data_IF_951262188386
#
_entry.id   IF_951262188386
#
_cell.length_a   1.000
_cell.length_b   1.000
_cell.length_c   1.000
_cell.angle_alpha   90.00
_cell.angle_beta   90.00
_cell.angle_gamma   90.00
#
_symmetry.space_group_name_H-M   'P 1'
#
loop_
_entity.id
_entity.type
_entity.pdbx_description
1 polymer ?
#
# COMPACT_ATOMS: atom_id res chain seq x y z
N UNK A 1 1.04 -8.86 -12.36
CA UNK A 1 1.06 -9.20 -11.17
C UNK A 1 0.02 -10.47 -10.65
N UNK A 2 0.39 -11.73 -10.10
CA UNK A 2 -0.80 -12.14 -9.84
C UNK A 2 -0.68 -11.80 -7.90
N UNK A 3 0.75 -11.47 -7.20
CA UNK A 3 0.91 -10.78 -6.16
C UNK A 3 2.05 -9.87 -6.45
N UNK A 4 1.67 -8.88 -5.43
CA UNK A 4 2.48 -7.96 -4.87
C UNK A 4 2.96 -7.59 -3.90
N UNK A 5 3.87 -7.65 -3.36
CA UNK A 5 5.14 -7.47 -1.83
C UNK A 5 5.76 -6.08 -1.74
N UNK A 6 5.08 -5.11 -1.00
CA UNK A 6 6.21 -4.11 -0.61
C UNK A 6 6.75 -4.02 1.16
N UNK A 7 7.49 -4.30 1.07
CA UNK A 7 8.54 -4.85 2.07
C UNK A 7 9.10 -3.46 3.11
N UNK A 8 7.98 -3.04 2.80
CA UNK A 8 8.39 -1.75 4.09
C UNK A 8 6.76 -0.81 4.26
N UNK A 9 7.13 0.04 4.96
CA UNK A 9 5.93 1.37 5.08
C UNK A 9 5.86 2.07 4.29
N UNK A 10 4.94 2.61 3.60
CA UNK A 10 4.43 3.35 2.41
C UNK A 10 3.67 4.71 2.73
N UNK A 11 3.77 6.04 2.52
CA UNK A 11 2.34 6.63 2.30
C UNK A 11 1.12 6.40 2.18
N UNK A 12 1.19 6.10 0.86
CA UNK A 12 0.32 5.54 0.10
C UNK A 12 0.91 4.51 -1.23
N UNK A 13 -0.18 3.47 -1.32
CA UNK A 13 0.21 2.66 -2.72
C UNK A 13 0.12 3.49 -4.08
N UNK A 14 1.06 3.28 -4.95
CA UNK A 14 1.09 4.70 -5.82
C UNK A 14 -0.12 3.83 -7.18
N UNK A 15 -0.71 4.37 -7.73
CA UNK A 15 -1.47 3.40 -8.33
C UNK A 15 -1.66 3.05 -9.64
N UNK A 16 0.23 3.28 -10.04
CA UNK A 16 0.88 2.58 -11.32
C UNK A 16 1.17 1.34 -10.50
N UNK A 17 1.34 1.07 -9.62
CA UNK A 17 1.69 -0.39 -8.90
C UNK A 17 0.71 -1.18 -8.46
N UNK A 18 -1.18 -0.58 -8.29
CA UNK A 18 -1.80 -1.27 -8.26
C UNK A 18 -2.59 -1.27 -9.40
N UNK A 19 -2.40 -0.73 -10.76
CA UNK A 19 -2.73 -0.95 -11.86
C UNK A 19 -2.23 -2.19 -12.38
N UNK A 20 -0.80 -2.98 -11.96
CA UNK A 20 0.12 -4.04 -11.87
C UNK A 20 -0.25 -5.35 -11.80
N UNK A 21 -1.38 -5.25 -10.46
CA UNK A 21 -2.18 -6.19 -10.29
C UNK A 21 -3.11 -7.08 -11.10
N UNK A 22 -3.18 -8.10 -11.65
CA UNK A 22 -3.55 -9.05 -12.28
C UNK A 22 -5.16 -9.26 -11.77
N UNK A 23 -6.60 -9.40 -12.10
CA UNK A 23 -7.63 -9.87 -11.80
C UNK A 23 -7.30 -11.00 -10.96
N UNK A 24 -8.33 -10.67 -9.49
CA UNK A 24 -8.09 -12.26 -8.75
C UNK A 24 -6.35 -12.41 -8.07
N UNK A 25 -5.64 -10.85 -8.20
CA UNK A 25 -5.08 -10.60 -7.71
C UNK A 25 -4.67 -10.20 -6.11
N UNK A 26 -3.89 -9.94 -5.45
CA UNK A 26 -3.72 -9.47 -4.44
C UNK A 26 -1.66 -8.53 -3.96
N UNK A 27 -2.11 -7.66 -3.46
CA UNK A 27 -0.77 -6.72 -2.86
C UNK A 27 -0.82 -6.72 -1.57
N UNK A 28 0.54 -6.63 -0.93
CA UNK A 28 0.41 -6.64 0.73
C UNK A 28 1.31 -5.40 0.98
N UNK A 29 1.14 -4.46 1.68
CA UNK A 29 2.09 -3.62 2.22
C UNK A 29 1.66 -3.02 3.76
N UNK A 30 2.39 -2.21 4.00
CA UNK A 30 2.26 -1.45 5.32
C UNK A 30 1.89 -0.01 4.98
N UNK A 31 0.91 0.49 4.90
CA UNK A 31 0.33 1.87 5.19
C UNK A 31 0.44 2.49 6.21
N UNK A 32 1.37 3.82 5.89
CA UNK A 32 1.30 4.54 7.20
C UNK A 32 0.03 5.78 7.28
N UNK A 33 -0.90 5.53 8.37
CA UNK A 33 -2.03 6.08 8.79
C UNK A 33 -1.68 6.86 10.24
N UNK A 34 -2.04 8.07 9.99
CA UNK A 34 -1.58 8.97 11.03
C UNK A 34 -0.63 8.96 11.99
N UNK A 35 0.94 8.01 11.58
CA UNK A 35 1.83 7.78 12.30
C UNK A 35 2.11 6.46 12.41
N UNK A 36 0.88 5.12 12.65
CA UNK A 36 0.48 4.20 12.81
C UNK A 36 1.05 3.18 11.20
N UNK A 37 1.96 2.75 11.02
CA UNK A 37 1.79 1.44 10.15
C UNK A 37 1.11 0.27 10.33
N UNK A 38 -0.39 0.03 9.37
CA UNK A 38 -0.94 -0.12 9.14
C UNK A 38 -0.91 -2.17 7.78
N UNK A 39 -0.52 -2.47 8.09
CA UNK A 39 -0.07 -3.91 7.30
C UNK A 39 -1.65 -4.03 6.92
N UNK A 40 -1.76 -3.90 5.32
CA UNK A 40 -3.13 -3.81 4.47
C UNK A 40 -2.54 -4.22 3.23
N UNK A 41 -3.80 -5.53 3.16
CA UNK A 41 -4.13 -6.65 2.08
C UNK A 41 -4.89 -5.48 0.88
N UNK A 42 -4.41 -5.22 -0.56
CA UNK A 42 -5.39 -4.81 -1.83
C UNK A 42 -5.45 -5.83 -2.23
N UNK A 43 -6.78 -6.83 -2.44
CA UNK A 43 -7.35 -7.61 -3.41
C UNK A 43 -8.06 -6.97 -4.41
N UNK A 44 -7.66 -7.49 -5.45
CA UNK A 44 -8.31 -7.02 -6.95
C UNK A 44 -9.07 -8.29 -7.53
N UNK A 45 -10.60 -7.75 -7.76
CA UNK A 45 -11.60 -8.72 -7.58
C UNK A 45 -13.04 -7.86 -8.52
N UNK A 46 -13.71 -8.56 -9.26
CA UNK A 46 -14.66 -8.18 -10.43
C UNK A 46 -13.97 -6.97 -11.05
N UNK A 47 -13.00 -6.60 -11.19
CA UNK A 47 -11.76 -5.34 -11.93
C UNK A 47 -12.40 -4.52 -10.72
N UNK A 48 -12.43 -4.44 -9.24
CA UNK A 48 -12.63 -3.76 -8.22
C UNK A 48 -11.07 -3.69 -7.69
N UNK A 49 -10.93 -2.95 -6.81
CA UNK A 49 -9.03 -3.12 -5.96
C UNK A 49 -9.89 -2.95 -4.47
N UNK A 50 -10.06 -3.29 -3.66
CA UNK A 50 -10.74 -3.40 -2.56
C UNK A 50 -9.23 -3.38 -1.47
N UNK A 51 -9.72 -2.87 -0.12
CA UNK A 51 -8.81 -2.75 1.16
C UNK A 51 -9.18 -3.17 2.33
N UNK A 52 -8.34 -4.00 2.74
CA UNK A 52 -8.26 -4.43 4.60
C UNK A 52 -7.14 -4.63 5.17
N UNK A 53 -7.07 -3.64 6.42
CA UNK A 53 -6.21 -4.14 7.27
C UNK A 53 -6.50 -5.31 8.10
N UNK A 54 -4.82 -5.38 7.98
CA UNK A 54 -4.90 -7.21 8.65
C UNK A 54 -4.52 -6.93 10.27
N UNK A 55 -3.36 -6.29 10.52
CA UNK A 55 -2.68 -5.36 11.79
C UNK A 55 -2.04 -4.65 11.86
N UNK A 56 -1.70 -4.17 13.29
CA UNK A 56 -0.88 -2.57 12.85
C UNK A 56 0.99 -3.15 13.01
N UNK A 57 1.69 -2.68 12.29
CA UNK A 57 3.11 -3.09 11.73
C UNK A 57 3.81 -2.01 12.09
N UNK A 58 5.30 -1.97 12.79
CA UNK A 58 6.30 -0.98 12.79
C UNK A 58 7.20 -1.13 11.93
N UNK A 59 7.32 -0.62 10.76
CA UNK A 59 8.68 -0.54 10.00
C UNK A 59 9.43 0.63 9.38
N UNK A 60 10.36 0.74 9.17
CA UNK A 60 10.41 2.08 8.46
C UNK A 60 10.03 2.24 7.58
N UNK A 61 9.66 3.54 7.19
CA UNK A 61 9.12 3.69 5.68
C UNK A 61 10.17 4.02 4.54
N UNK A 62 9.61 3.18 3.59
CA UNK A 62 10.45 3.11 2.09
C UNK A 62 10.70 4.87 1.61
N UNK A 63 12.30 5.06 1.20
CA UNK A 63 12.41 6.38 0.67
C UNK A 63 11.69 6.93 -0.58
N UNK A 64 11.76 5.96 -1.27
CA UNK A 64 11.11 6.04 -2.46
C UNK A 64 9.30 5.92 -2.59
N UNK A 65 9.12 5.67 -1.15
CA UNK A 65 7.58 5.76 -1.34
C UNK A 65 6.82 6.61 -0.32
N UNK A 66 7.87 7.69 0.01
CA UNK A 66 7.27 8.74 0.65
C UNK A 66 6.48 10.01 0.00
N UNK A 67 5.69 10.28 0.45
CA UNK A 67 4.98 11.27 -0.38
C UNK A 67 5.54 12.62 -0.20
N UNK A 68 5.99 13.01 -1.33
CA UNK A 68 6.77 14.92 -1.49
C UNK A 68 6.38 15.59 -0.64
N UNK A 69 7.07 16.14 0.12
CA UNK A 69 6.55 17.45 1.56
C UNK A 69 5.68 18.32 0.56
N UNK A 70 4.58 18.04 0.76
CA UNK A 70 3.69 19.52 0.57
C UNK A 70 3.60 20.26 1.55
N UNK A 71 4.16 21.40 0.95
CA UNK A 71 3.74 22.77 2.00
C UNK A 71 2.33 23.29 2.19
N UNK A 72 2.03 22.95 3.17
CA UNK A 72 0.26 23.26 3.59
C UNK A 72 0.92 24.75 4.05
N UNK A 73 0.09 26.12 3.53
CA UNK A 73 -0.05 27.55 4.52
C UNK A 73 -1.05 27.69 5.30
#
# INVERSE_FOLDING_TARGET
YNAILIEGAVDAVPAGILDQLAEGGRLAAIVMENGIGRATLFPKDGGHLSRRVIFDAHVPVLKEFRSPAEFKF
#
